data_IF_361582496626
#
_entry.id   IF_361582496626
#
_cell.length_a   1.000
_cell.length_b   1.000
_cell.length_c   1.000
_cell.angle_alpha   90.00
_cell.angle_beta   90.00
_cell.angle_gamma   90.00
#
_symmetry.space_group_name_H-M   'P 1'
#
loop_
_entity.id
_entity.type
_entity.pdbx_description
1 polymer ?
#
# COMPACT_ATOMS: atom_id res chain seq x y z
N UNK A 1 -23.64 21.65 -20.28
CA UNK A 1 -23.18 20.79 -21.11
C UNK A 1 -21.63 20.46 -20.93
N UNK A 2 -20.64 20.84 -20.06
CA UNK A 2 -19.15 20.75 -20.26
C UNK A 2 -19.06 19.27 -21.19
N UNK A 3 -18.29 19.69 -22.42
CA UNK A 3 -17.68 18.86 -23.14
C UNK A 3 -16.13 18.51 -22.65
N UNK A 4 -16.37 17.19 -21.80
CA UNK A 4 -14.97 16.39 -21.55
C UNK A 4 -14.09 16.43 -22.70
N UNK A 5 -13.16 16.53 -22.26
CA UNK A 5 -11.95 16.34 -23.87
C UNK A 5 -11.83 14.51 -23.25
N UNK A 6 -12.50 14.30 -25.06
CA UNK A 6 -12.05 12.66 -25.09
C UNK A 6 -10.73 11.98 -24.65
N UNK A 7 -9.50 12.91 -25.15
CA UNK A 7 -8.02 12.66 -25.00
C UNK A 7 -7.67 12.37 -23.69
N UNK A 8 -8.68 12.80 -22.50
CA UNK A 8 -8.06 12.81 -21.11
C UNK A 8 -8.91 11.16 -20.53
N UNK A 9 -9.86 10.62 -20.84
CA UNK A 9 -10.79 9.39 -20.47
C UNK A 9 -10.04 8.09 -21.12
N UNK A 10 -9.14 8.44 -21.87
CA UNK A 10 -8.47 7.39 -23.06
C UNK A 10 -7.05 6.89 -21.86
N UNK A 11 -6.17 8.43 -21.55
CA UNK A 11 -4.96 7.93 -20.95
C UNK A 11 -5.43 7.42 -19.35
N UNK A 12 -7.06 7.41 -18.74
CA UNK A 12 -7.05 6.98 -17.05
C UNK A 12 -7.52 6.12 -17.59
N UNK A 13 -7.91 5.38 -18.70
CA UNK A 13 -8.42 3.95 -19.02
C UNK A 13 -6.95 3.25 -18.92
N UNK A 14 -6.06 3.44 -19.98
CA UNK A 14 -4.41 3.04 -20.09
C UNK A 14 -3.99 3.01 -19.11
N UNK A 15 -3.83 4.59 -17.82
CA UNK A 15 -3.56 4.14 -16.58
C UNK A 15 -4.03 2.48 -15.46
N UNK A 16 -5.03 2.67 -16.09
CA UNK A 16 -5.99 1.82 -15.10
C UNK A 16 -5.96 0.27 -15.48
N UNK A 17 -5.89 -0.05 -16.72
CA UNK A 17 -5.54 -1.33 -17.42
C UNK A 17 -4.01 -1.55 -17.07
N UNK A 18 -2.72 -0.65 -16.95
CA UNK A 18 -1.31 -0.39 -16.37
C UNK A 18 -1.63 -1.50 -14.62
N UNK A 19 -2.20 -0.35 -14.23
CA UNK A 19 -2.08 -1.03 -12.63
C UNK A 19 -3.08 -2.11 -12.60
N UNK A 20 -3.66 -2.41 -13.48
CA UNK A 20 -4.50 -3.86 -12.96
C UNK A 20 -3.46 -5.07 -13.75
N UNK A 21 -2.75 -4.96 -14.57
CA UNK A 21 -1.57 -5.82 -15.30
C UNK A 21 -0.96 -5.98 -14.34
N UNK A 22 0.00 -5.12 -13.75
CA UNK A 22 0.43 -5.05 -12.90
C UNK A 22 0.49 -6.01 -11.27
N UNK A 23 -0.81 -5.37 -10.88
CA UNK A 23 -1.40 -6.07 -9.74
C UNK A 23 -1.39 -7.89 -10.55
N UNK A 24 -2.08 -7.91 -11.20
CA UNK A 24 -2.26 -9.26 -11.81
C UNK A 24 -0.85 -9.94 -11.99
N UNK A 25 0.13 -9.84 -12.58
CA UNK A 25 1.41 -9.89 -12.63
C UNK A 25 2.28 -10.22 -11.25
N UNK A 26 1.84 -9.46 -10.66
CA UNK A 26 2.83 -9.31 -9.25
C UNK A 26 2.04 -10.19 -8.41
N UNK A 27 0.67 -10.91 -8.53
CA UNK A 27 -0.19 -11.81 -7.47
C UNK A 27 0.41 -13.05 -8.58
N UNK A 28 0.43 -13.23 -9.94
CA UNK A 28 0.84 -14.40 -10.70
C UNK A 28 2.45 -14.81 -10.08
N UNK A 29 3.19 -14.07 -9.86
CA UNK A 29 4.73 -14.20 -9.48
C UNK A 29 4.62 -14.16 -7.95
N UNK A 30 4.09 -13.65 -7.17
CA UNK A 30 4.01 -14.01 -5.72
C UNK A 30 3.64 -15.24 -5.57
N UNK A 31 2.63 -15.52 -6.38
CA UNK A 31 2.33 -17.33 -6.28
C UNK A 31 2.91 -18.31 -6.67
N UNK A 32 3.59 -17.96 -7.88
CA UNK A 32 4.62 -18.70 -8.59
C UNK A 32 5.91 -18.65 -7.86
N UNK A 33 6.60 -18.05 -7.36
CA UNK A 33 7.93 -17.71 -7.01
C UNK A 33 7.89 -18.36 -4.97
N UNK A 34 6.29 -18.33 -4.77
CA UNK A 34 6.14 -18.14 -3.48
C UNK A 34 6.77 -17.18 -2.45
N UNK A 35 6.12 -15.98 -2.85
CA UNK A 35 7.03 -15.15 -2.05
C UNK A 35 5.95 -14.77 -0.80
N UNK A 36 6.93 -14.20 0.27
CA UNK A 36 6.21 -14.04 1.23
C UNK A 36 5.80 -12.56 1.82
N UNK A 37 5.65 -11.70 0.23
CA UNK A 37 4.92 -10.78 0.30
C UNK A 37 3.60 -11.46 -0.10
N UNK A 38 2.23 -10.74 -0.03
CA UNK A 38 1.34 -10.38 -0.77
C UNK A 38 1.38 -10.34 -2.04
N UNK A 39 0.64 -10.83 -3.47
CA UNK A 39 0.35 -10.87 -4.53
C UNK A 39 0.32 -8.74 -4.81
N UNK A 40 0.01 -7.84 -3.97
CA UNK A 40 -0.84 -6.94 -3.41
C UNK A 40 0.61 -5.70 -3.76
N UNK A 41 1.14 -6.20 -3.03
CA UNK A 41 2.62 -5.18 -2.55
C UNK A 41 3.59 -5.85 -3.58
N UNK A 42 3.87 -6.77 -4.02
CA UNK A 42 4.26 -7.43 -5.67
C UNK A 42 3.68 -6.68 -6.55
N UNK A 43 2.81 -6.07 -6.78
CA UNK A 43 2.31 -5.67 -8.10
C UNK A 43 2.73 -4.21 -7.89
N UNK A 44 2.52 -3.93 -6.74
CA UNK A 44 3.17 -1.84 -6.35
C UNK A 44 4.62 -2.21 -6.44
N UNK A 45 4.92 -3.09 -6.38
CA UNK A 45 6.76 -3.00 -6.11
C UNK A 45 7.36 -3.21 -8.21
N UNK A 46 6.30 -4.01 -9.00
CA UNK A 46 6.35 -4.24 -10.14
C UNK A 46 6.59 -3.33 -10.88
N UNK A 47 4.97 -2.09 -10.76
CA UNK A 47 4.52 -0.95 -11.56
C UNK A 47 5.74 -0.01 -10.63
N UNK A 48 6.41 0.22 -9.51
CA UNK A 48 7.35 0.71 -9.34
C UNK A 48 9.02 0.53 -9.85
N UNK A 49 9.16 -0.48 -10.44
CA UNK A 49 10.21 -0.75 -11.08
C UNK A 49 9.88 -0.59 -12.61
N UNK A 50 9.22 -0.63 -13.08
CA UNK A 50 8.82 -0.23 -14.41
C UNK A 50 8.77 1.64 -14.68
N UNK A 51 8.23 2.25 -13.81
CA UNK A 51 8.29 3.33 -13.60
C UNK A 51 9.59 3.88 -13.36
N UNK A 52 10.64 3.31 -12.56
CA UNK A 52 12.03 3.95 -12.08
C UNK A 52 12.98 3.34 -13.05
N UNK A 53 12.47 2.20 -13.91
CA UNK A 53 13.56 2.16 -15.45
C UNK A 53 12.85 2.86 -16.55
N UNK A 54 12.09 3.81 -16.73
CA UNK A 54 10.91 4.44 -17.59
C UNK A 54 10.33 4.08 -18.57
N UNK A 55 10.22 2.83 -18.24
CA UNK A 55 9.21 2.02 -19.44
C UNK A 55 7.50 2.45 -20.06
N UNK A 56 7.14 2.76 -17.95
CA UNK A 56 5.88 3.11 -17.95
C UNK A 56 5.80 4.71 -18.07
N UNK A 57 5.66 5.82 -18.39
CA UNK A 57 5.70 7.26 -17.51
C UNK A 57 4.80 7.51 -16.61
N UNK A 58 4.98 8.44 -15.62
CA UNK A 58 4.43 8.98 -14.40
C UNK A 58 2.67 9.60 -15.00
N UNK A 59 2.67 10.35 -15.83
CA UNK A 59 1.66 10.62 -16.72
C UNK A 59 0.84 9.87 -16.93
N UNK A 60 0.80 8.70 -17.87
CA UNK A 60 -0.09 7.94 -18.01
C UNK A 60 -0.68 6.67 -16.63
N UNK A 61 0.06 6.90 -15.93
CA UNK A 61 -0.59 6.07 -14.49
C UNK A 61 -1.27 6.69 -13.28
N UNK A 62 -0.52 8.61 -13.50
CA UNK A 62 -0.93 9.02 -12.31
C UNK A 62 -2.71 9.51 -12.45
N UNK A 63 -3.60 9.98 -13.78
CA UNK A 63 -4.67 10.09 -13.84
C UNK A 63 -5.57 9.05 -13.26
N UNK A 64 -5.21 7.90 -13.72
CA UNK A 64 -6.06 6.75 -13.13
C UNK A 64 -6.00 6.80 -11.29
N UNK A 65 -4.32 6.08 -11.47
CA UNK A 65 -3.66 6.36 -9.72
C UNK A 65 -4.97 7.68 -8.76
N UNK A 66 -4.52 8.67 -9.40
CA UNK A 66 -5.70 9.94 -8.55
C UNK A 66 -7.25 9.90 -8.76
N UNK A 67 -7.94 8.87 -9.39
CA UNK A 67 -8.91 8.91 -9.98
C UNK A 67 -9.38 7.70 -8.40
N UNK A 68 -8.49 6.55 -8.50
CA UNK A 68 -9.18 5.48 -7.37
C UNK A 68 -8.69 5.75 -6.32
N UNK A 69 -7.58 7.09 -5.81
CA UNK A 69 -7.45 7.47 -4.65
C UNK A 69 -8.38 8.61 -4.09
N UNK A 70 -9.17 9.77 -4.91
CA UNK A 70 -10.54 10.12 -5.28
C UNK A 70 -11.48 9.44 -4.79
N UNK A 71 -11.79 8.39 -5.03
CA UNK A 71 -13.10 7.28 -4.67
C UNK A 71 -12.28 6.45 -4.29
N UNK A 72 -11.24 6.17 -3.30
CA UNK A 72 -11.06 4.89 -2.47
C UNK A 72 -11.87 4.53 -1.46
N UNK A 73 -13.01 5.69 -0.79
CA UNK A 73 -14.67 5.59 0.11
C UNK A 73 -14.95 4.58 -0.43
N UNK A 74 -15.74 4.66 -1.83
CA UNK A 74 -16.32 3.97 -2.40
C UNK A 74 -15.43 2.78 -2.88
N UNK A 75 -14.56 2.48 -3.35
CA UNK A 75 -13.57 1.14 -3.04
C UNK A 75 -13.41 0.21 -1.95
N UNK A 76 -13.38 0.81 -0.59
CA UNK A 76 -13.79 0.12 0.63
C UNK A 76 -15.05 -0.28 1.05
N UNK A 77 -16.17 0.17 0.16
CA UNK A 77 -17.74 0.12 0.26
C UNK A 77 -17.57 -1.88 -0.01
N UNK A 78 -17.20 -2.31 -1.14
CA UNK A 78 -17.01 -3.81 -1.61
C UNK A 78 -16.22 -4.39 -0.18
N UNK A 79 -14.82 -4.06 0.33
CA UNK A 79 -14.31 -4.78 0.99
C UNK A 79 -14.30 -4.81 2.50
N UNK A 80 -15.43 -3.91 2.97
CA UNK A 80 -16.13 -3.58 3.89
C UNK A 80 -17.40 -4.43 4.08
N UNK A 81 -18.36 -4.85 3.14
CA UNK A 81 -19.15 -5.50 2.97
C UNK A 81 -18.66 -6.80 3.25
N UNK A 82 -17.75 -7.82 3.16
CA UNK A 82 -17.41 -8.63 2.93
C UNK A 82 -16.94 -9.36 4.42
N UNK A 83 -16.04 -8.16 5.35
CA UNK A 83 -16.44 -8.08 7.10
C UNK A 83 -17.86 -8.28 7.57
N UNK A 84 -18.96 -7.90 7.41
CA UNK A 84 -19.63 -8.45 7.87
C UNK A 84 -20.33 -9.63 7.97
N UNK A 85 -19.62 -10.82 7.29
CA UNK A 85 -19.29 -12.21 7.55
C UNK A 85 -19.16 -12.45 8.43
N UNK A 86 -17.94 -11.64 9.03
CA UNK A 86 -17.25 -12.66 9.83
C UNK A 86 -17.60 -11.53 11.47
N UNK A 87 -18.45 -10.43 11.48
CA UNK A 87 -18.42 -9.29 12.55
C UNK A 87 -18.73 -10.57 13.75
N UNK A 88 -19.74 -11.25 14.02
CA UNK A 88 -20.00 -12.44 15.23
C UNK A 88 -18.96 -12.56 15.79
N UNK A 89 -17.81 -13.33 15.01
CA UNK A 89 -16.56 -13.65 15.95
C UNK A 89 -15.62 -12.87 15.75
N UNK A 90 -15.83 -10.96 15.25
CA UNK A 90 -15.24 -9.89 15.72
C UNK A 90 -16.11 -9.30 17.05
N UNK A 91 -17.35 -9.68 17.48
CA UNK A 91 -17.72 -9.05 19.03
C UNK A 91 -17.56 -10.15 19.52
N UNK A 92 -16.84 -11.25 19.47
CA UNK A 92 -16.74 -12.55 20.47
C UNK A 92 -15.46 -12.05 20.97
N UNK A 93 -14.66 -11.83 20.47
CA UNK A 93 -13.16 -10.96 20.52
C UNK A 93 -12.70 -9.91 20.71
N UNK A 94 -13.74 -8.65 20.62
CA UNK A 94 -13.22 -7.66 20.36
C UNK A 94 -12.72 -6.85 21.65
N UNK A 95 -12.72 -7.80 22.67
CA UNK A 95 -11.50 -7.06 23.65
C UNK A 95 -10.10 -7.54 22.93
N UNK A 96 -9.56 -8.69 23.30
CA UNK A 96 -8.75 -9.13 22.62
C UNK A 96 -7.72 -8.31 21.28
N UNK A 97 -8.98 -8.16 20.25
CA UNK A 97 -8.43 -7.54 19.55
C UNK A 97 -7.70 -5.71 19.88
N UNK A 98 -8.84 -4.81 20.52
CA UNK A 98 -8.61 -4.02 20.81
C UNK A 98 -7.51 -3.59 21.32
N UNK A 99 -7.15 -4.88 22.60
CA UNK A 99 -5.74 -4.65 23.32
C UNK A 99 -4.62 -5.17 22.51
N UNK A 100 -4.58 -6.06 21.55
CA UNK A 100 -3.58 -6.63 20.75
C UNK A 100 -3.07 -5.26 19.54
N UNK A 101 -3.81 -4.34 19.56
CA UNK A 101 -3.86 -3.26 18.40
C UNK A 101 -3.08 -2.10 19.43
N UNK A 102 -3.90 -1.71 20.36
CA UNK A 102 -3.09 -0.57 21.18
C UNK A 102 -1.13 -0.62 22.02
N UNK A 103 -1.25 -2.23 22.41
CA UNK A 103 -0.51 -2.65 22.82
C UNK A 103 0.82 -3.19 21.67
N UNK A 104 0.59 -3.42 20.43
CA UNK A 104 1.17 -3.50 19.29
C UNK A 104 2.00 -2.28 18.90
N UNK A 105 1.15 -1.44 18.88
CA UNK A 105 1.30 -0.10 18.43
C UNK A 105 2.17 0.90 19.03
N UNK A 106 1.84 0.56 20.71
CA UNK A 106 2.88 1.53 21.69
C UNK A 106 4.37 0.25 22.05
N UNK A 107 4.11 -0.84 21.28
CA UNK A 107 5.80 -1.50 21.49
C UNK A 107 6.52 -1.29 19.96
N UNK A 108 5.57 -0.98 19.37
CA UNK A 108 6.29 -0.51 17.90
C UNK A 108 6.91 0.97 18.17
N UNK A 109 5.93 1.59 18.71
CA UNK A 109 6.60 2.76 19.11
C UNK A 109 7.81 3.43 19.92
N UNK A 110 7.61 2.26 20.73
CA UNK A 110 9.00 1.91 22.05
C UNK A 110 10.39 1.44 21.47
N UNK A 111 9.74 0.65 20.62
CA UNK A 111 11.03 -0.35 20.20
C UNK A 111 11.27 1.04 18.88
N UNK A 112 11.12 1.46 17.88
CA UNK A 112 11.14 2.69 17.05
C UNK A 112 12.22 3.55 17.44
N UNK A 113 11.72 3.95 18.77
CA UNK A 113 12.27 5.14 19.95
C UNK A 113 14.00 4.39 20.12
N UNK A 114 13.82 3.29 20.94
CA UNK A 114 14.94 2.78 21.29
C UNK A 114 16.03 2.38 19.97
N UNK A 115 15.37 2.32 18.91
CA UNK A 115 16.46 1.79 17.79
C UNK A 115 17.01 3.55 17.80
N UNK A 116 16.28 4.36 16.97
CA UNK A 116 16.81 4.88 16.68
C UNK A 116 17.56 5.83 17.61
N UNK A 117 17.39 6.19 19.32
CA UNK A 117 17.72 6.40 20.55
C UNK A 117 19.61 5.40 20.23
N UNK A 118 19.78 4.24 19.99
CA UNK A 118 20.79 3.85 19.68
C UNK A 118 21.90 4.12 18.43
N UNK A 119 20.69 4.04 17.34
CA UNK A 119 21.68 4.50 16.13
C UNK A 119 22.13 6.11 16.22
N UNK A 120 21.24 7.22 16.91
CA UNK A 120 22.15 8.44 17.16
C UNK A 120 22.76 8.38 18.23
N UNK A 121 22.51 8.10 19.39
CA UNK A 121 24.22 7.41 20.18
C UNK A 121 25.39 6.99 19.78
N UNK A 122 25.43 6.13 18.80
CA UNK A 122 26.83 6.03 18.26
C UNK A 122 26.97 6.68 17.28
N UNK A 123 26.05 7.58 17.27
CA UNK A 123 26.66 8.75 15.43
C UNK A 123 27.37 9.77 16.82
N UNK A 124 26.48 10.07 18.17
CA UNK A 124 27.65 11.06 19.04
C UNK A 124 28.54 10.46 19.70
N UNK A 125 29.52 8.95 19.71
CA UNK A 125 30.33 8.77 19.97
C UNK A 125 31.53 9.52 19.14
N UNK A 126 30.80 8.84 17.65
CA UNK A 126 31.54 9.31 16.42
C UNK A 126 32.12 10.65 16.16
N UNK A 127 31.32 11.54 16.64
CA UNK A 127 31.61 12.50 16.24
C UNK A 127 32.16 13.43 17.48
N UNK A 128 32.46 13.18 18.73
CA UNK A 128 32.86 13.85 19.77
C UNK A 128 34.30 12.88 20.51
N UNK A 129 35.30 12.44 20.10
CA UNK A 129 36.16 11.41 20.69
C UNK A 129 36.59 12.46 22.02
N UNK A 130 36.98 11.59 23.40
CA UNK A 130 37.27 12.51 24.32
C UNK A 130 38.99 12.14 24.46
#
# INVERSE_FOLDING_TARGET
MAKIPEKKGIKILEGFVIILLMQSLGTFLSNYFNLILPGNLTGLLLLFLILLFRVVKLEQVEGAANLLLDNMMVLFIPLNVGLVTILPKLKQEWLAIMISLLASTIIVMVVTAKVVELVEGGRRNAKYPS
#
